data_IF_263733133114
#
_entry.id   IF_263733133114
#
_cell.length_a   1.000
_cell.length_b   1.000
_cell.length_c   1.000
_cell.angle_alpha   90.00
_cell.angle_beta   90.00
_cell.angle_gamma   90.00
#
_symmetry.space_group_name_H-M   'P 1'
#
loop_
_entity.id
_entity.type
_entity.pdbx_description
1 polymer ?
#
# COMPACT_ATOMS: atom_id res chain seq x y z
N UNK A 1 58.50 2.28 -10.70
CA UNK A 1 57.94 2.69 -12.19
C UNK A 1 56.98 2.84 -11.99
N UNK A 2 56.20 4.41 -12.00
CA UNK A 2 55.98 5.23 -12.33
C UNK A 2 55.90 4.89 -14.34
N UNK A 3 54.70 6.20 -14.32
CA UNK A 3 54.60 6.87 -15.41
C UNK A 3 52.56 7.24 -15.45
N UNK A 4 53.07 8.80 -14.84
CA UNK A 4 52.26 9.77 -15.08
C UNK A 4 51.73 10.05 -16.55
N UNK A 5 50.27 10.66 -16.69
CA UNK A 5 49.63 11.05 -17.90
C UNK A 5 48.74 12.04 -17.66
N UNK A 6 49.13 13.18 -17.86
CA UNK A 6 49.22 14.46 -17.94
C UNK A 6 48.27 15.23 -19.33
N UNK A 7 47.23 16.03 -18.61
CA UNK A 7 46.67 16.56 -19.57
C UNK A 7 47.15 17.77 -20.11
N UNK A 8 46.53 18.24 -21.56
CA UNK A 8 46.56 19.28 -21.98
C UNK A 8 45.58 20.33 -21.91
N UNK A 9 45.64 21.56 -21.08
CA UNK A 9 45.20 23.02 -21.42
C UNK A 9 45.26 23.51 -22.72
N UNK A 10 43.97 23.86 -23.26
CA UNK A 10 43.97 24.95 -24.58
C UNK A 10 43.44 26.08 -24.01
N UNK A 11 44.46 27.02 -23.93
CA UNK A 11 44.21 28.54 -24.28
C UNK A 11 43.72 29.02 -25.56
N UNK A 12 42.81 29.96 -25.88
CA UNK A 12 42.89 30.34 -27.39
C UNK A 12 42.00 31.62 -27.27
N UNK A 13 42.48 33.07 -26.74
CA UNK A 13 41.82 34.12 -26.88
C UNK A 13 41.42 34.37 -28.39
N UNK A 14 40.29 35.10 -28.60
CA UNK A 14 40.17 35.87 -29.79
C UNK A 14 39.33 36.99 -29.51
N UNK A 15 39.25 38.20 -29.31
CA UNK A 15 38.60 39.66 -29.30
C UNK A 15 38.37 39.86 -30.62
N UNK A 16 37.27 39.96 -31.26
CA UNK A 16 37.04 40.69 -32.67
C UNK A 16 35.84 41.78 -32.46
N UNK A 17 36.21 43.30 -32.54
CA UNK A 17 35.35 44.27 -32.31
C UNK A 17 34.26 44.34 -33.28
N UNK A 18 33.30 44.73 -32.84
CA UNK A 18 32.02 44.86 -33.56
C UNK A 18 32.02 46.41 -33.99
N UNK A 19 32.26 46.79 -35.40
CA UNK A 19 31.33 48.54 -35.36
C UNK A 19 30.39 48.77 -35.43
N UNK A 20 29.94 49.82 -34.70
CA UNK A 20 28.31 50.32 -34.59
C UNK A 20 28.04 50.45 -36.03
N UNK A 21 26.77 50.16 -36.45
CA UNK A 21 26.10 50.67 -37.89
C UNK A 21 24.45 51.57 -37.06
N UNK A 22 24.98 52.32 -37.12
CA UNK A 22 23.44 53.55 -37.17
C UNK A 22 22.88 53.18 -38.47
N UNK A 23 21.88 53.27 -38.73
CA UNK A 23 20.68 53.04 -39.79
C UNK A 23 19.79 52.57 -39.65
N UNK A 24 18.96 53.87 -39.10
CA UNK A 24 17.25 54.23 -39.03
C UNK A 24 16.58 53.41 -40.20
N UNK A 25 16.21 52.22 -40.67
CA UNK A 25 15.38 51.75 -42.15
C UNK A 25 13.91 51.26 -41.55
N UNK A 26 13.06 52.55 -41.92
CA UNK A 26 11.77 52.19 -41.50
C UNK A 26 11.24 50.95 -42.20
N UNK A 27 11.02 50.06 -41.51
CA UNK A 27 10.15 48.78 -41.77
C UNK A 27 8.78 49.23 -42.12
N UNK A 28 7.77 48.65 -43.50
CA UNK A 28 7.02 48.60 -43.86
C UNK A 28 5.92 47.82 -43.49
N UNK A 29 4.80 48.75 -43.14
CA UNK A 29 3.70 47.93 -42.03
C UNK A 29 2.65 47.49 -42.86
N UNK A 30 2.67 46.35 -42.42
CA UNK A 30 1.94 45.19 -43.60
C UNK A 30 0.59 45.63 -42.75
N UNK A 31 -0.81 45.88 -43.44
CA UNK A 31 -2.12 45.70 -43.60
C UNK A 31 -2.73 44.50 -42.70
N UNK A 32 -2.50 44.45 -41.95
CA UNK A 32 -3.11 42.93 -41.55
C UNK A 32 -3.07 41.74 -40.65
N UNK A 33 -2.14 42.66 -39.18
CA UNK A 33 -1.83 41.91 -38.28
C UNK A 33 -3.46 42.38 -37.07
N UNK A 34 -4.00 41.25 -37.29
CA UNK A 34 -4.83 41.21 -36.47
C UNK A 34 -4.48 41.18 -34.64
N UNK A 35 -4.44 42.01 -34.31
CA UNK A 35 -4.45 41.55 -32.58
C UNK A 35 -4.76 40.38 -32.16
N UNK A 36 -3.71 39.40 -31.72
CA UNK A 36 -4.53 38.17 -31.09
C UNK A 36 -5.11 38.52 -29.60
N UNK A 37 -6.43 38.35 -30.25
CA UNK A 37 -7.52 37.81 -28.94
C UNK A 37 -7.47 37.45 -27.61
N UNK A 38 -7.47 38.32 -26.62
CA UNK A 38 -7.32 37.52 -25.31
C UNK A 38 -7.86 36.10 -25.35
N UNK A 39 -7.11 35.19 -25.26
CA UNK A 39 -7.21 33.99 -24.76
C UNK A 39 -8.02 34.06 -23.05
N UNK A 40 -8.93 33.19 -23.88
CA UNK A 40 -10.16 33.45 -22.45
C UNK A 40 -9.90 32.31 -21.71
N UNK A 41 -8.93 32.66 -20.42
CA UNK A 41 -9.24 31.50 -19.27
C UNK A 41 -10.04 30.67 -19.14
N UNK A 42 -9.91 29.70 -20.09
CA UNK A 42 -10.53 28.54 -19.13
C UNK A 42 -10.55 28.27 -17.79
N UNK A 43 -11.61 29.31 -17.48
CA UNK A 43 -11.83 28.69 -16.25
C UNK A 43 -12.18 26.90 -15.58
N UNK A 44 -10.94 26.32 -15.62
CA UNK A 44 -11.25 25.16 -14.44
C UNK A 44 -12.30 25.08 -13.72
N UNK A 45 -13.36 25.14 -13.40
CA UNK A 45 -14.42 24.99 -12.79
C UNK A 45 -13.46 23.71 -12.07
N UNK A 46 -13.13 23.88 -10.52
CA UNK A 46 -12.72 22.85 -9.57
C UNK A 46 -14.20 22.23 -9.26
N UNK A 47 -14.90 21.49 -9.78
CA UNK A 47 -15.96 20.43 -9.23
C UNK A 47 -15.34 19.98 -7.84
N UNK A 48 -15.90 20.27 -6.69
CA UNK A 48 -16.20 20.62 -5.22
C UNK A 48 -16.47 18.84 -5.53
N UNK A 49 -15.90 18.21 -4.95
CA UNK A 49 -16.53 16.71 -5.03
C UNK A 49 -17.43 16.87 -4.30
N UNK A 50 -18.35 16.04 -5.13
CA UNK A 50 -19.77 15.69 -4.29
C UNK A 50 -19.73 14.65 -3.74
N UNK A 51 -20.29 15.17 -2.01
CA UNK A 51 -19.90 13.65 -0.66
C UNK A 51 -20.89 12.75 -1.70
N UNK A 52 -21.15 12.12 -2.32
CA UNK A 52 -21.99 10.91 -2.85
C UNK A 52 -21.68 9.92 -1.62
N UNK A 53 -22.18 9.47 -1.02
CA UNK A 53 -22.48 8.40 -0.40
C UNK A 53 -22.98 7.24 -0.58
N UNK A 54 -22.37 6.31 -1.73
CA UNK A 54 -22.76 5.17 -1.94
C UNK A 54 -22.52 3.64 -1.29
N UNK A 55 -23.26 2.64 -0.98
CA UNK A 55 -23.21 1.40 0.03
C UNK A 55 -22.45 1.81 1.07
N UNK A 56 -22.59 2.98 1.84
CA UNK A 56 -21.79 3.39 3.24
C UNK A 56 -20.24 3.80 2.69
N UNK A 57 -19.79 4.21 1.67
CA UNK A 57 -18.74 4.47 1.32
C UNK A 57 -18.81 6.24 1.09
N UNK A 58 -17.73 7.07 1.43
CA UNK A 58 -17.92 8.52 1.04
C UNK A 58 -16.32 8.61 0.45
N UNK A 59 -16.45 9.92 -0.90
CA UNK A 59 -15.24 10.46 -1.12
C UNK A 59 -14.70 11.17 0.08
N UNK A 60 -13.19 10.47 -0.23
CA UNK A 60 -11.78 10.55 0.86
C UNK A 60 -12.27 9.76 1.73
N UNK A 61 -12.78 9.00 2.16
CA UNK A 61 -12.57 7.84 2.87
C UNK A 61 -11.67 6.80 2.67
N UNK A 62 -10.96 6.16 4.05
CA UNK A 62 -9.94 5.36 3.79
C UNK A 62 -10.58 3.98 3.69
N UNK A 63 -10.22 2.91 2.95
CA UNK A 63 -10.63 1.88 3.34
C UNK A 63 -9.86 0.97 2.87
N UNK A 64 -10.04 -0.65 3.36
CA UNK A 64 -9.59 -1.84 3.10
C UNK A 64 -9.91 -3.03 1.81
N UNK A 65 -8.69 -2.62 1.02
CA UNK A 65 -8.68 -3.83 -0.24
C UNK A 65 -8.05 -4.42 0.27
N UNK A 66 -8.53 -6.08 -0.04
CA UNK A 66 -7.94 -7.29 0.34
C UNK A 66 -6.79 -7.64 -0.16
N UNK A 67 -6.55 -7.73 -1.36
CA UNK A 67 -5.37 -7.60 -1.90
C UNK A 67 -4.42 -6.52 -1.90
N UNK A 68 -4.51 -5.58 -1.81
CA UNK A 68 -3.29 -4.24 -1.95
C UNK A 68 -3.63 -4.07 -0.27
N UNK A 69 -4.67 -3.86 0.29
CA UNK A 69 -4.62 -3.31 2.04
C UNK A 69 -4.81 -1.91 2.07
N UNK A 70 -4.92 -0.81 2.59
CA UNK A 70 -5.11 0.63 2.60
C UNK A 70 -4.93 1.09 1.48
N UNK A 71 -6.61 1.80 0.99
CA UNK A 71 -6.24 2.93 -0.05
C UNK A 71 -7.37 3.82 0.20
N UNK A 72 -7.48 4.97 -0.68
CA UNK A 72 -8.50 6.38 -0.21
C UNK A 72 -9.24 6.53 -1.29
N UNK A 73 -10.30 6.10 -1.56
CA UNK A 73 -11.30 6.86 -2.57
C UNK A 73 -11.30 8.00 -2.75
N UNK A 74 -11.03 8.68 -4.19
CA UNK A 74 -10.86 9.18 -4.50
C UNK A 74 -11.51 10.47 -5.33
N UNK A 75 -12.90 9.55 -5.72
CA UNK A 75 -13.59 10.12 -6.69
C UNK A 75 -14.53 9.02 -6.67
N UNK A 76 -15.89 9.14 -6.92
CA UNK A 76 -17.30 8.11 -7.44
C UNK A 76 -17.50 8.37 -9.00
N UNK A 77 -16.99 7.81 -10.11
CA UNK A 77 -17.18 7.95 -11.71
C UNK A 77 -18.53 7.22 -12.22
N UNK A 78 -19.46 8.09 -13.00
CA UNK A 78 -20.23 7.23 -13.52
C UNK A 78 -19.44 6.91 -15.42
N UNK A 79 -19.23 5.71 -15.54
CA UNK A 79 -18.67 5.17 -17.20
C UNK A 79 -19.60 4.66 -17.55
N UNK A 80 -20.34 4.90 -18.38
CA UNK A 80 -20.79 3.58 -19.90
C UNK A 80 -19.97 3.13 -20.40
N UNK A 81 -20.11 1.43 -20.30
CA UNK A 81 -19.64 -0.08 -20.62
C UNK A 81 -20.35 -0.54 -21.26
N UNK A 82 -20.26 -0.69 -22.86
CA UNK A 82 -21.15 -1.75 -23.25
C UNK A 82 -22.69 -1.04 -23.20
N UNK A 83 -22.83 0.40 -23.46
CA UNK A 83 -24.58 0.82 -23.33
C UNK A 83 -25.48 0.81 -21.46
N UNK A 84 -24.35 0.18 -20.84
CA UNK A 84 -24.69 0.16 -19.27
C UNK A 84 -23.94 1.22 -18.79
N UNK A 85 -24.59 1.62 -17.45
CA UNK A 85 -24.35 2.94 -16.80
C UNK A 85 -23.81 2.06 -15.55
N UNK A 86 -22.42 2.06 -15.65
CA UNK A 86 -22.16 1.44 -14.17
C UNK A 86 -21.07 2.86 -13.67
N UNK A 87 -21.46 3.04 -12.05
CA UNK A 87 -21.01 3.62 -10.89
C UNK A 87 -19.42 2.65 -10.41
N UNK A 88 -18.61 3.57 -10.92
CA UNK A 88 -17.26 3.09 -10.55
C UNK A 88 -16.73 3.89 -8.83
N UNK A 89 -15.64 3.07 -7.99
CA UNK A 89 -15.21 3.88 -7.21
C UNK A 89 -13.52 4.04 -7.67
N UNK A 90 -13.50 5.30 -7.61
CA UNK A 90 -11.67 5.10 -8.32
C UNK A 90 -11.40 5.35 -6.63
N UNK A 91 -10.31 4.42 -6.84
CA UNK A 91 -9.56 4.51 -5.44
C UNK A 91 -7.89 4.59 -5.63
N UNK A 92 -7.04 4.83 -4.86
CA UNK A 92 -5.98 5.39 -5.06
C UNK A 92 -5.19 4.97 -3.70
N UNK A 93 -4.02 3.89 -3.94
CA UNK A 93 -3.46 3.65 -3.31
C UNK A 93 -1.57 4.36 -3.03
N UNK A 94 -1.30 4.92 -2.24
CA UNK A 94 -0.63 5.81 -1.71
C UNK A 94 0.97 4.96 -2.14
N UNK A 95 1.12 4.01 -1.41
CA UNK A 95 2.63 2.96 -1.59
C UNK A 95 2.51 2.85 -3.25
N UNK A 96 1.68 1.71 -3.48
CA UNK A 96 1.77 1.12 -5.15
C UNK A 96 1.66 2.10 -5.99
N UNK A 97 1.10 3.38 -5.95
CA UNK A 97 1.20 4.73 -6.48
C UNK A 97 0.24 4.06 -7.83
N UNK A 98 -0.82 3.08 -7.54
CA UNK A 98 -1.91 2.62 -8.25
C UNK A 98 -3.43 3.14 -8.19
N UNK A 99 -3.97 3.53 -9.20
CA UNK A 99 -5.58 3.78 -9.45
C UNK A 99 -6.12 2.90 -9.71
N UNK A 100 -7.01 2.41 -8.66
CA UNK A 100 -8.14 1.14 -9.29
C UNK A 100 -9.37 1.52 -9.26
N UNK A 101 -9.97 1.00 -10.22
CA UNK A 101 -11.69 1.61 -10.64
C UNK A 101 -12.06 0.21 -10.30
N UNK A 102 -13.06 0.32 -9.26
CA UNK A 102 -14.52 -0.96 -8.96
C UNK A 102 -15.46 -0.91 -9.24
N UNK A 103 -16.16 -1.47 -10.12
CA UNK A 103 -17.60 -1.36 -9.99
C UNK A 103 -18.66 -1.51 -8.70
N UNK A 104 -19.29 -0.62 -8.49
CA UNK A 104 -19.87 -0.50 -7.17
C UNK A 104 -20.91 -1.81 -7.24
N UNK A 105 -21.54 -2.36 -8.26
CA UNK A 105 -21.79 -3.89 -7.65
C UNK A 105 -20.93 -5.25 -7.07
N UNK A 106 -19.87 -4.76 -7.73
CA UNK A 106 -18.92 -6.03 -6.96
C UNK A 106 -17.87 -5.75 -6.01
N UNK A 107 -18.57 -4.51 -4.89
CA UNK A 107 -17.79 -4.39 -3.87
C UNK A 107 -17.72 -5.30 -3.01
N UNK A 108 -19.09 -6.08 -3.00
CA UNK A 108 -19.64 -7.23 -1.74
C UNK A 108 -18.79 -8.25 -2.50
N UNK A 109 -18.37 -8.74 -3.55
CA UNK A 109 -18.06 -10.05 -4.32
C UNK A 109 -16.04 -10.18 -3.76
N UNK A 110 -15.70 -8.69 -4.07
CA UNK A 110 -13.93 -8.42 -3.67
C UNK A 110 -13.77 -8.31 -1.92
N UNK A 111 -14.74 -8.21 -1.14
CA UNK A 111 -14.70 -7.84 0.60
C UNK A 111 -13.95 -6.76 0.72
N UNK A 112 -13.93 -5.68 -0.34
CA UNK A 112 -13.33 -4.31 -0.16
C UNK A 112 -14.38 -3.75 1.46
N UNK A 113 -13.65 -3.18 3.17
CA UNK A 113 -13.96 -2.80 3.66
C UNK A 113 -13.54 -1.35 4.71
N UNK A 114 -14.26 -0.79 5.36
CA UNK A 114 -13.85 -0.14 6.04
C UNK A 114 -13.15 -0.53 7.09
N UNK A 115 -12.00 0.98 7.09
CA UNK A 115 -10.98 0.68 8.36
C UNK A 115 -12.08 0.26 9.20
N UNK A 116 -11.13 -0.69 10.11
CA UNK A 116 -11.63 -1.15 11.26
C UNK A 116 -11.44 -0.41 12.40
N UNK A 117 -12.75 -0.10 13.46
CA UNK A 117 -12.73 -0.17 14.53
C UNK A 117 -11.58 0.01 15.92
N UNK A 118 -10.94 0.84 16.15
CA UNK A 118 -9.92 0.85 17.79
C UNK A 118 -10.12 -0.03 18.53
N UNK A 119 -11.37 -1.05 18.77
CA UNK A 119 -11.89 -1.63 19.58
C UNK A 119 -11.32 -3.01 19.27
N UNK A 120 -11.44 -3.29 17.21
CA UNK A 120 -11.00 -4.32 17.15
C UNK A 120 -9.22 -4.61 16.41
N UNK A 121 -8.94 -2.89 16.60
CA UNK A 121 -7.38 -2.81 16.53
C UNK A 121 -6.77 -3.02 17.38
N UNK A 122 -7.37 -3.04 18.75
CA UNK A 122 -6.76 -3.25 20.19
C UNK A 122 -6.91 -4.98 20.19
N UNK A 123 -8.05 -5.39 19.86
CA UNK A 123 -8.16 -6.91 19.96
C UNK A 123 -6.93 -7.96 19.20
N UNK A 124 -6.87 -6.91 18.10
CA UNK A 124 -5.38 -7.86 17.02
C UNK A 124 -4.21 -7.35 17.55
N UNK A 125 -3.93 -6.40 18.17
CA UNK A 125 -2.65 -5.91 18.99
C UNK A 125 -2.78 -7.20 20.00
N UNK A 126 -3.93 -7.58 20.80
CA UNK A 126 -3.22 -8.02 21.61
C UNK A 126 -3.37 -9.25 21.49
N UNK A 127 -3.71 -9.83 20.71
CA UNK A 127 -3.49 -11.35 19.95
C UNK A 127 -1.92 -11.32 19.38
N UNK A 128 -1.37 -10.60 19.05
CA UNK A 128 0.25 -10.25 18.97
C UNK A 128 0.90 -11.00 20.52
N UNK A 129 0.19 -10.36 21.40
CA UNK A 129 0.92 -10.65 22.79
C UNK A 129 0.74 -12.19 23.01
N UNK A 130 0.01 -12.82 22.10
CA UNK A 130 -0.51 -13.72 22.67
C UNK A 130 0.84 -15.09 22.03
N UNK A 131 0.75 -16.28 22.42
CA UNK A 131 1.32 -17.91 22.08
C UNK A 131 1.09 -17.66 20.87
N UNK A 132 2.49 -18.28 19.67
CA UNK A 132 2.24 -18.70 18.61
C UNK A 132 1.59 -20.24 18.43
N UNK A 133 0.90 -20.10 17.55
CA UNK A 133 -0.09 -21.47 17.18
C UNK A 133 0.14 -22.19 16.01
N UNK A 134 1.57 -22.45 16.00
CA UNK A 134 2.05 -23.10 14.56
C UNK A 134 1.74 -24.37 14.30
N UNK A 135 0.83 -24.36 13.56
CA UNK A 135 0.14 -26.03 13.31
C UNK A 135 1.32 -26.86 12.54
N UNK A 136 1.98 -27.98 13.22
CA UNK A 136 2.19 -29.19 12.86
C UNK A 136 1.89 -29.17 11.15
N UNK A 137 1.61 -28.98 10.27
CA UNK A 137 1.31 -29.39 8.67
C UNK A 137 2.85 -29.12 7.81
N UNK A 138 2.85 -29.51 6.96
CA UNK A 138 3.92 -28.92 5.73
C UNK A 138 3.80 -28.07 5.34
N UNK A 139 5.21 -27.23 5.20
CA UNK A 139 5.53 -25.73 5.52
C UNK A 139 4.53 -25.60 3.94
N UNK A 140 4.82 -25.82 2.82
CA UNK A 140 3.49 -25.22 1.32
C UNK A 140 2.04 -25.28 1.78
N UNK A 141 1.56 -25.92 2.64
CA UNK A 141 0.34 -26.62 3.16
C UNK A 141 -0.08 -24.84 4.00
N UNK A 142 1.04 -24.44 5.37
CA UNK A 142 0.53 -23.35 6.02
C UNK A 142 0.82 -22.02 5.49
N UNK A 143 1.79 -22.28 4.33
CA UNK A 143 1.96 -21.30 3.60
C UNK A 143 0.83 -20.35 3.37
N UNK A 144 0.03 -21.70 2.24
CA UNK A 144 -1.18 -21.09 1.35
C UNK A 144 -2.19 -20.56 2.71
N UNK A 145 -2.35 -21.46 3.81
CA UNK A 145 -2.97 -21.17 5.08
C UNK A 145 -2.89 -19.32 4.94
N UNK A 146 -1.58 -19.21 5.30
CA UNK A 146 -0.77 -17.52 5.45
C UNK A 146 -1.29 -16.59 4.64
N UNK A 147 -1.13 -17.21 3.54
CA UNK A 147 -1.21 -16.24 2.21
C UNK A 147 -3.29 -15.50 2.02
N UNK A 148 -4.15 -17.12 2.05
CA UNK A 148 -5.46 -16.70 2.21
C UNK A 148 -5.88 -15.86 3.65
N UNK A 149 -5.51 -16.12 4.48
CA UNK A 149 -5.17 -15.03 5.99
C UNK A 149 -4.97 -13.56 5.57
N UNK A 150 -3.72 -13.46 5.17
CA UNK A 150 -3.49 -12.11 4.76
C UNK A 150 -4.14 -11.63 3.34
N UNK A 151 -4.98 -12.63 2.39
CA UNK A 151 -5.90 -11.82 1.42
C UNK A 151 -7.30 -11.77 1.68
N UNK A 152 -7.28 -12.49 3.11
CA UNK A 152 -9.33 -12.36 3.45
C UNK A 152 -8.98 -10.40 4.05
N UNK A 153 -8.01 -9.60 4.61
CA UNK A 153 -8.35 -8.36 4.73
C UNK A 153 -8.43 -8.29 5.94
N UNK A 154 -8.97 -9.61 6.81
CA UNK A 154 -9.42 -9.04 8.33
C UNK A 154 -7.87 -9.36 9.11
N UNK A 155 -7.88 -7.80 10.26
CA UNK A 155 -6.88 -7.39 10.80
C UNK A 155 -6.39 -8.25 11.86
N UNK A 156 -7.47 -9.31 12.25
CA UNK A 156 -7.37 -9.89 13.41
C UNK A 156 -6.37 -11.33 12.78
N UNK A 157 -7.13 -11.80 11.31
CA UNK A 157 -6.54 -12.95 10.76
C UNK A 157 -5.01 -12.23 10.59
N UNK A 158 -4.45 -11.38 10.32
CA UNK A 158 -3.16 -10.84 9.66
C UNK A 158 -2.42 -10.42 10.82
N UNK A 159 -2.75 -9.99 12.18
CA UNK A 159 -2.19 -10.38 13.25
C UNK A 159 -1.68 -11.63 13.77
N UNK A 160 -2.54 -12.92 13.83
CA UNK A 160 -2.16 -14.38 13.55
C UNK A 160 -1.11 -14.70 13.17
N UNK A 161 -0.92 -14.44 11.86
CA UNK A 161 -0.07 -14.34 10.78
C UNK A 161 1.22 -13.64 11.28
N UNK A 162 1.07 -12.78 11.80
CA UNK A 162 2.58 -12.12 12.20
C UNK A 162 2.87 -12.41 13.39
N UNK A 163 2.20 -12.94 14.17
CA UNK A 163 2.58 -13.44 15.94
C UNK A 163 3.30 -14.70 15.14
N UNK A 164 2.65 -15.64 14.20
CA UNK A 164 2.67 -16.98 14.37
C UNK A 164 4.61 -17.23 13.63
N UNK A 165 4.57 -16.36 12.76
CA UNK A 165 5.88 -16.10 11.47
C UNK A 165 7.14 -14.79 12.71
N UNK A 166 6.44 -14.02 13.70
CA UNK A 166 7.59 -13.49 14.26
C UNK A 166 8.57 -14.28 14.97
N UNK A 167 10.19 -13.86 14.86
CA UNK A 167 10.97 -14.70 15.59
C UNK A 167 11.84 -13.61 16.08
N UNK A 168 12.21 -13.91 16.89
CA UNK A 168 13.33 -13.17 17.69
C UNK A 168 14.74 -13.49 17.52
N UNK A 169 16.07 -12.45 17.73
CA UNK A 169 17.21 -12.55 17.36
C UNK A 169 17.88 -13.95 18.04
N UNK A 170 17.38 -14.57 19.23
CA UNK A 170 17.54 -15.92 19.76
C UNK A 170 17.43 -16.62 18.75
N UNK A 171 16.39 -16.77 18.00
CA UNK A 171 16.13 -18.23 16.97
C UNK A 171 16.73 -18.34 16.01
N UNK A 172 16.84 -19.18 15.18
CA UNK A 172 17.53 -19.65 14.28
C UNK A 172 16.80 -18.48 13.10
N UNK A 173 17.18 -17.71 11.92
CA UNK A 173 16.91 -17.37 10.58
C UNK A 173 15.82 -17.74 9.85
N UNK A 174 14.49 -16.68 9.49
CA UNK A 174 13.68 -16.93 9.11
C UNK A 174 14.20 -17.70 7.46
N UNK A 175 13.20 -18.70 6.88
CA UNK A 175 13.80 -18.95 5.33
C UNK A 175 12.80 -17.80 4.39
N UNK A 176 13.53 -17.88 3.20
CA UNK A 176 13.35 -16.72 2.71
C UNK A 176 11.60 -16.77 2.29
N UNK A 177 10.48 -17.76 2.11
CA UNK A 177 9.43 -17.37 1.96
C UNK A 177 8.61 -17.07 2.97
N UNK A 178 9.11 -17.77 4.61
CA UNK A 178 8.62 -17.16 5.83
C UNK A 178 8.73 -15.72 5.90
N UNK A 179 9.63 -15.08 5.31
CA UNK A 179 10.31 -13.84 5.97
C UNK A 179 9.62 -13.18 4.78
N UNK A 180 9.10 -13.55 3.57
CA UNK A 180 8.53 -12.66 2.75
C UNK A 180 6.93 -12.40 3.14
N UNK A 181 6.01 -13.92 3.48
CA UNK A 181 4.74 -13.53 3.97
C UNK A 181 4.64 -12.80 5.58
N UNK A 182 5.95 -12.91 6.40
CA UNK A 182 5.91 -12.11 7.47
C UNK A 182 6.38 -10.65 7.23
N UNK A 183 6.78 -10.26 6.25
CA UNK A 183 6.85 -8.61 5.69
C UNK A 183 5.56 -8.37 4.94
N UNK A 184 4.87 -9.38 4.26
CA UNK A 184 3.85 -8.42 3.51
C UNK A 184 2.22 -8.26 4.70
N UNK A 185 2.82 -9.05 5.68
CA UNK A 185 1.54 -8.93 6.39
C UNK A 185 1.50 -8.21 7.81
N UNK A 186 3.11 -7.45 7.70
CA UNK A 186 3.47 -7.06 8.63
C UNK A 186 3.37 -5.05 8.12
N UNK A 187 3.64 -5.23 7.28
CA UNK A 187 3.44 -3.79 6.40
C UNK A 187 1.69 -4.13 5.77
N UNK A 188 0.97 -4.71 5.90
CA UNK A 188 -0.38 -4.46 5.28
C UNK A 188 -1.40 -4.03 7.15
N UNK A 189 -0.69 -4.68 8.36
CA UNK A 189 -0.94 -4.25 9.37
C UNK A 189 -0.62 -3.37 10.18
N UNK A 190 0.40 -2.44 9.69
CA UNK A 190 1.21 -1.58 9.66
C UNK A 190 -0.02 -0.01 9.10
N UNK A 191 0.19 -0.63 7.79
CA UNK A 191 -1.06 0.62 7.17
C UNK A 191 -2.00 1.00 7.93
N UNK A 192 -2.49 -0.37 8.11
CA UNK A 192 -4.23 -0.32 9.00
C UNK A 192 -4.29 0.65 9.91
N UNK A 193 -3.39 0.16 10.90
CA UNK A 193 -2.90 1.17 12.38
C UNK A 193 -2.55 2.28 11.91
N UNK A 194 -1.77 2.97 11.27
CA UNK A 194 -1.42 4.11 10.79
C UNK A 194 -1.92 4.88 10.66
N UNK A 195 -3.44 4.15 9.67
CA UNK A 195 -4.75 5.04 9.07
C UNK A 195 -6.00 5.22 9.98
N UNK A 196 -5.70 4.41 11.18
CA UNK A 196 -6.53 4.46 12.24
C UNK A 196 -6.19 5.67 13.44
N UNK A 197 -4.78 4.92 13.56
CA UNK A 197 -4.29 6.15 14.76
C UNK A 197 -3.93 7.62 14.08
N UNK A 198 -3.79 7.72 13.28
CA UNK A 198 -2.54 8.92 12.50
C UNK A 198 -1.53 9.08 12.35
N UNK A 199 -0.79 7.64 12.47
CA UNK A 199 0.85 7.66 12.72
C UNK A 199 1.40 7.51 11.69
N UNK A 200 2.66 7.29 11.42
CA UNK A 200 3.63 7.19 10.85
C UNK A 200 3.85 5.48 10.19
N UNK A 201 4.10 5.28 9.00
CA UNK A 201 4.23 3.84 8.84
C UNK A 201 5.49 2.89 9.84
N UNK A 202 6.22 4.01 9.67
CA UNK A 202 7.61 3.69 10.45
C UNK A 202 7.24 3.37 12.25
N UNK A 203 6.10 4.73 12.50
CA UNK A 203 5.45 4.16 13.87
C UNK A 203 4.79 3.19 14.61
N UNK A 204 3.84 2.86 13.30
CA UNK A 204 2.90 1.82 13.38
C UNK A 204 3.95 0.09 13.68
N UNK A 205 4.89 0.34 12.82
CA UNK A 205 5.79 -1.04 12.55
C UNK A 205 6.63 -1.21 14.30
N UNK A 206 7.12 0.10 14.95
CA UNK A 206 7.41 -0.22 16.23
C UNK A 206 6.72 -0.90 17.36
N UNK A 207 5.38 -0.04 16.90
CA UNK A 207 4.44 -0.31 18.00
C UNK A 207 3.59 -1.79 17.87
N UNK A 208 4.13 -2.26 16.69
CA UNK A 208 3.56 -3.90 16.47
C UNK A 208 4.68 -4.53 17.31
N UNK A 209 6.10 -4.42 17.06
CA UNK A 209 7.11 -4.69 17.10
C UNK A 209 7.33 -4.86 18.61
N UNK A 210 6.97 -3.65 19.12
CA UNK A 210 7.19 -3.47 21.00
C UNK A 210 6.39 -4.15 21.25
N UNK A 211 4.94 -4.83 20.85
CA UNK A 211 3.89 -5.44 21.54
C UNK A 211 4.10 -7.26 21.19
N UNK A 212 5.18 -7.38 20.23
CA UNK A 212 5.34 -8.94 20.33
C UNK A 212 6.43 -9.39 21.00
N UNK A 213 7.37 -8.21 20.97
CA UNK A 213 8.09 -8.26 22.21
C UNK A 213 7.97 -8.94 23.63
N UNK A 214 6.74 -8.04 23.89
CA UNK A 214 6.06 -8.51 25.15
C UNK A 214 5.50 -9.70 25.31
N UNK A 215 5.18 -10.58 24.01
CA UNK A 215 4.76 -12.06 24.49
C UNK A 215 5.71 -13.22 24.57
N UNK A 216 5.02 -13.92 24.84
CA UNK A 216 6.04 -15.40 25.77
C UNK A 216 7.17 -15.75 24.28
N UNK A 217 8.45 -15.54 24.97
CA UNK A 217 9.35 -16.02 23.88
C UNK A 217 9.28 -17.24 23.83
N UNK A 218 8.98 -17.34 22.28
CA UNK A 218 9.53 -19.19 21.83
C UNK A 218 10.65 -19.70 22.42
N UNK A 219 10.58 -20.51 23.64
CA UNK A 219 11.74 -21.14 23.71
C UNK A 219 12.09 -22.20 22.48
N UNK A 220 13.93 -22.17 22.69
CA UNK A 220 14.36 -22.95 21.47
C UNK A 220 13.97 -24.31 21.59
N UNK A 221 13.95 -25.08 21.23
CA UNK A 221 13.80 -26.69 20.82
C UNK A 221 14.03 -27.28 21.87
N UNK A 222 13.56 -27.44 23.18
CA UNK A 222 14.15 -27.85 24.10
C UNK A 222 13.20 -28.57 25.25
N UNK A 223 12.20 -27.98 25.55
CA UNK A 223 11.41 -28.11 26.13
C UNK A 223 9.67 -28.57 25.78
N UNK A 224 10.08 -29.73 25.32
CA UNK A 224 8.35 -30.43 25.17
C UNK A 224 7.67 -30.65 26.45
N UNK A 225 6.87 -29.68 26.53
CA UNK A 225 5.93 -29.40 27.39
C UNK A 225 4.79 -29.64 26.94
N UNK A 226 4.38 -30.74 27.04
CA UNK A 226 2.88 -31.59 26.79
C UNK A 226 1.59 -30.47 26.70
N UNK A 227 1.79 -30.53 25.44
CA UNK A 227 0.33 -30.12 24.91
C UNK A 227 -0.94 -31.47 24.59
N UNK A 228 -2.26 -30.96 25.67
CA UNK A 228 -3.05 -31.90 25.92
C UNK A 228 -3.77 -32.13 24.04
N UNK A 229 -3.44 -33.18 23.52
CA UNK A 229 -4.49 -33.33 22.18
C UNK A 229 -6.02 -33.02 22.69
N UNK A 230 -6.33 -32.22 21.70
CA UNK A 230 -7.35 -31.71 21.54
C UNK A 230 -8.00 -32.94 20.13
N UNK A 231 -8.20 -34.30 20.54
CA UNK A 231 -9.17 -35.41 19.51
C UNK A 231 -10.22 -34.03 19.37
N UNK A 232 -9.96 -33.29 17.67
CA UNK A 232 -10.86 -33.51 16.68
C UNK A 232 -11.31 -34.21 16.10
N UNK A 233 -12.45 -35.03 16.78
CA UNK A 233 -13.54 -36.27 15.98
C UNK A 233 -13.90 -36.20 14.93
N UNK A 234 -13.82 -35.86 13.61
CA UNK A 234 -14.46 -35.92 12.50
C UNK A 234 -15.03 -36.72 12.23
N UNK A 235 -16.71 -37.06 12.36
CA UNK A 235 -17.39 -37.79 12.15
C UNK A 235 -17.33 -37.95 11.02
N UNK A 236 -16.63 -38.88 9.94
CA UNK A 236 -17.04 -38.88 8.48
C UNK A 236 -18.40 -40.11 8.95
N UNK A 237 -19.99 -38.72 8.58
CA UNK A 237 -21.14 -40.15 8.30
C UNK A 237 -20.93 -40.42 6.86
N UNK A 238 -20.73 -41.78 6.65
CA UNK A 238 -20.64 -42.15 5.29
C UNK A 238 -22.20 -42.49 5.09
N UNK A 239 -22.82 -42.11 4.59
CA UNK A 239 -24.33 -42.57 3.62
C UNK A 239 -23.94 -43.27 3.03
N UNK A 240 -24.64 -44.63 3.36
CA UNK A 240 -25.90 -46.02 2.55
C UNK A 240 -26.32 -45.05 1.68
#
# INVERSE_FOLDING_TARGET
MSADGTAPVSTGAGCVLCPERSGMASRPRWPGAEEPRPRSRLSMSTKKPSTNVRQGFKTGEHIVYPSHGVGRITSIEEQEVAGFKLELFVIHFEKDKMTLRVPVPKIASVGMRKLSEPAVMKKALETLKGRARVKRTMWSRRAQEYEAKINSGDIVAISEVVRDLYRSDAQPEQSYSERQLYEAALDRMARELAAVDNLTETEAIKAIEANLQKGPRRLGKGEEAEAEDVEDTDTEEAAA
#
